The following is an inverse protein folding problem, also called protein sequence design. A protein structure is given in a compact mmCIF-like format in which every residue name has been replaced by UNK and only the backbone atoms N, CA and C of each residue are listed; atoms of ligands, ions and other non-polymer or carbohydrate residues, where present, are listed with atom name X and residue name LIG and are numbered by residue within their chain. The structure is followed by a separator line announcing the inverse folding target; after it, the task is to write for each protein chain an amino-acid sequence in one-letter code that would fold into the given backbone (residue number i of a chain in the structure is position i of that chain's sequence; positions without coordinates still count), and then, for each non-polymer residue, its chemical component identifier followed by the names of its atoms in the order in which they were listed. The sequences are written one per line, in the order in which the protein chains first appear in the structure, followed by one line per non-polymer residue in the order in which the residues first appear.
data_IF_020135904427
#
_entry.id   IF_020135904427
#
_cell.length_a   1.000
_cell.length_b   1.000
_cell.length_c   1.000
_cell.angle_alpha   90.00
_cell.angle_beta   90.00
_cell.angle_gamma   90.00
#
_symmetry.space_group_name_H-M   'P 1'
#
loop_
_entity.id
_entity.type
_entity.pdbx_description
1 polymer ?
#
# COMPACT_ATOMS: atom_id res chain seq x y z
N UNK A 1 -17.85 -8.29 17.43
CA UNK A 1 -17.59 -9.66 18.10
C UNK A 1 -17.11 -10.18 17.41
N UNK A 2 -15.78 -11.04 17.75
CA UNK A 2 -15.08 -12.29 17.00
C UNK A 2 -15.86 -13.53 16.83
N UNK A 3 -15.61 -13.73 15.27
CA UNK A 3 -16.41 -15.28 14.76
C UNK A 3 -15.11 -16.00 15.01
N UNK A 4 -15.95 -16.89 15.18
CA UNK A 4 -15.54 -18.51 15.81
C UNK A 4 -15.13 -19.28 14.27
N UNK A 5 -14.23 -20.04 14.09
CA UNK A 5 -13.71 -21.20 13.26
C UNK A 5 -15.14 -21.97 12.84
N UNK A 6 -15.89 -22.35 12.94
CA UNK A 6 -17.05 -23.27 12.96
C UNK A 6 -18.40 -22.28 12.10
N UNK A 7 -17.82 -20.59 12.42
CA UNK A 7 -19.16 -19.57 12.27
C UNK A 7 -18.70 -19.71 10.45
N UNK A 8 -17.51 -19.15 10.50
CA UNK A 8 -17.07 -19.15 9.26
C UNK A 8 -16.94 -20.18 8.70
N UNK A 9 -16.99 -21.49 8.99
CA UNK A 9 -17.40 -22.24 7.82
C UNK A 9 -18.81 -22.49 7.23
N UNK A 10 -19.22 -21.84 7.88
CA UNK A 10 -21.17 -21.88 7.87
C UNK A 10 -21.44 -20.43 6.49
N UNK A 11 -20.41 -19.18 7.00
CA UNK A 11 -20.38 -18.15 6.46
C UNK A 11 -19.98 -18.93 4.94
N UNK A 12 -18.80 -19.40 4.80
CA UNK A 12 -18.04 -19.73 3.77
C UNK A 12 -19.35 -20.83 2.75
N UNK A 13 -20.09 -21.68 3.09
CA UNK A 13 -21.14 -22.30 2.29
C UNK A 13 -22.01 -21.62 1.52
N UNK A 14 -22.68 -20.25 2.15
CA UNK A 14 -23.36 -19.29 1.64
C UNK A 14 -22.23 -18.46 0.66
N UNK A 15 -21.12 -18.34 -0.07
CA UNK A 15 -20.16 -17.48 -0.08
C UNK A 15 -20.20 -18.74 -1.66
N UNK A 16 -19.55 -20.01 -1.58
CA UNK A 16 -19.21 -21.09 -2.30
C UNK A 16 -19.97 -22.16 -2.58
N UNK A 17 -21.21 -22.16 -3.90
CA UNK A 17 -22.01 -23.09 -4.38
C UNK A 17 -21.81 -24.55 -3.57
N UNK A 18 -21.99 -25.44 -3.38
CA UNK A 18 -21.22 -26.75 -3.32
C UNK A 18 -20.71 -27.09 -2.18
N UNK A 19 -19.43 -25.84 -1.31
CA UNK A 19 -18.55 -25.93 -0.94
C UNK A 19 -19.53 -26.85 0.39
N UNK A 20 -18.71 -28.00 0.79
CA UNK A 20 -19.08 -28.90 1.89
C UNK A 20 -18.17 -29.36 2.55
N UNK A 21 -17.88 -28.42 3.78
CA UNK A 21 -17.10 -28.55 4.83
C UNK A 21 -16.60 -29.80 5.37
N UNK A 22 -15.56 -30.07 5.46
CA UNK A 22 -15.46 -31.83 6.36
C UNK A 22 -14.64 -31.48 7.48
N UNK A 23 -13.79 -30.12 7.36
CA UNK A 23 -13.21 -29.86 8.84
C UNK A 23 -12.93 -28.54 8.68
N UNK A 24 -12.36 -27.79 10.08
CA UNK A 24 -12.34 -26.39 10.31
C UNK A 24 -10.87 -26.25 11.01
N UNK A 25 -10.48 -24.98 11.32
CA UNK A 25 -9.30 -24.61 11.88
C UNK A 25 -9.38 -23.24 11.97
N UNK A 26 -8.96 -22.86 13.15
CA UNK A 26 -8.02 -21.66 13.07
C UNK A 26 -6.64 -20.98 12.23
N UNK A 27 -7.04 -20.04 11.64
CA UNK A 27 -6.27 -19.77 10.61
C UNK A 27 -5.68 -17.74 10.92
N UNK A 28 -4.70 -17.84 12.16
CA UNK A 28 -4.89 -16.42 12.19
C UNK A 28 -4.21 -15.51 10.89
N UNK A 29 -5.02 -14.60 10.22
CA UNK A 29 -4.32 -13.73 9.29
C UNK A 29 -3.38 -12.00 10.18
N UNK A 30 -4.13 -11.09 9.57
CA UNK A 30 -4.43 -9.99 10.71
C UNK A 30 -5.12 -9.77 11.45
N UNK A 31 -5.17 -10.46 13.32
CA UNK A 31 -6.15 -10.91 13.95
C UNK A 31 -6.76 -9.00 14.18
N UNK A 32 -6.34 -7.87 14.03
CA UNK A 32 -7.16 -6.35 14.19
C UNK A 32 -7.82 -6.37 13.28
N UNK A 33 -7.99 -6.26 12.10
CA UNK A 33 -8.81 -6.70 10.91
C UNK A 33 -9.88 -7.56 10.46
N UNK A 34 -8.92 -9.22 10.84
CA UNK A 34 -9.72 -10.12 10.37
C UNK A 34 -9.91 -11.31 11.10
N UNK A 35 -11.24 -11.83 10.58
CA UNK A 35 -11.59 -13.50 11.41
C UNK A 35 -11.47 -14.13 10.20
N UNK A 36 -10.34 -15.37 10.32
CA UNK A 36 -9.51 -15.72 9.30
C UNK A 36 -10.44 -17.50 9.98
N UNK A 37 -10.35 -18.56 8.72
CA UNK A 37 -10.27 -19.83 8.76
C UNK A 37 -9.81 -20.66 7.68
N UNK A 38 -8.89 -21.53 8.25
CA UNK A 38 -9.06 -22.30 7.14
C UNK A 38 -9.67 -23.65 6.84
N UNK A 39 -10.67 -24.44 5.86
CA UNK A 39 -11.60 -24.96 5.44
C UNK A 39 -10.50 -26.45 5.12
N UNK A 40 -11.51 -27.63 4.97
CA UNK A 40 -10.97 -28.51 4.14
C UNK A 40 -12.67 -29.08 3.28
N UNK A 41 -12.94 -29.34 2.58
CA UNK A 41 -14.20 -29.72 2.18
C UNK A 41 -14.39 -31.60 2.05
N UNK A 42 -15.51 -32.26 1.37
CA UNK A 42 -15.20 -33.53 1.26
C UNK A 42 -14.59 -33.78 -0.20
N UNK A 43 -14.04 -33.20 -0.87
CA UNK A 43 -13.08 -33.56 -2.26
C UNK A 43 -12.07 -32.92 -1.57
N UNK A 44 -11.49 -32.86 -0.48
CA UNK A 44 -10.09 -33.18 0.04
C UNK A 44 -9.49 -31.14 -0.66
N UNK A 45 -10.32 -30.28 -0.83
CA UNK A 45 -9.54 -28.91 -1.19
C UNK A 45 -9.87 -28.04 0.08
N UNK A 46 -8.81 -27.33 0.18
CA UNK A 46 -8.70 -26.35 0.96
C UNK A 46 -9.17 -25.22 0.58
N UNK A 47 -9.45 -24.34 1.53
CA UNK A 47 -10.36 -22.82 1.29
C UNK A 47 -9.75 -22.29 2.18
N UNK A 48 -9.44 -20.75 2.12
CA UNK A 48 -8.99 -19.78 3.29
C UNK A 48 -10.08 -19.08 3.39
N UNK A 49 -11.34 -18.81 4.38
CA UNK A 49 -12.26 -17.13 4.94
C UNK A 49 -11.52 -16.46 5.35
N UNK A 50 -11.45 -15.52 4.91
CA UNK A 50 -11.52 -14.22 5.37
C UNK A 50 -12.47 -12.95 5.54
N UNK A 51 -12.65 -12.84 6.79
CA UNK A 51 -14.24 -12.31 7.47
C UNK A 51 -13.48 -10.49 7.84
N UNK A 52 -13.97 -10.03 7.52
CA UNK A 52 -13.57 -8.44 7.59
C UNK A 52 -14.43 -8.00 9.28
N UNK A 53 -13.22 -7.51 10.01
CA UNK A 53 -13.88 -6.72 12.05
C UNK A 53 -14.71 -5.51 11.42
N UNK A 54 -14.23 -4.74 10.54
CA UNK A 54 -14.41 -3.37 10.49
C UNK A 54 -14.82 -2.95 8.96
N UNK A 55 -15.68 -1.55 8.46
CA UNK A 55 -15.82 -1.11 7.52
C UNK A 55 -14.36 -0.78 6.42
N UNK A 56 -13.14 -0.03 6.76
CA UNK A 56 -11.94 -0.21 6.17
C UNK A 56 -11.18 -1.63 5.40
N UNK A 57 -11.41 -2.77 6.38
CA UNK A 57 -10.58 -4.23 6.18
C UNK A 57 -12.19 -4.29 5.14
N UNK A 58 -13.09 -4.45 5.32
CA UNK A 58 -13.51 -4.78 4.31
C UNK A 58 -13.97 -3.84 2.96
N UNK A 59 -13.49 -2.71 2.99
CA UNK A 59 -12.97 -1.96 1.44
C UNK A 59 -12.44 -2.83 0.88
N UNK A 60 -10.68 -2.97 1.88
CA UNK A 60 -9.36 -3.52 1.18
C UNK A 60 -10.07 -4.70 0.54
N UNK A 61 -10.44 -5.89 1.09
CA UNK A 61 -10.92 -6.96 0.45
C UNK A 61 -11.85 -7.03 -0.35
N UNK A 62 -12.63 -5.98 -0.75
CA UNK A 62 -13.27 -5.62 -1.70
C UNK A 62 -12.93 -4.93 -3.51
N UNK A 63 -11.60 -4.24 -2.85
CA UNK A 63 -10.37 -3.73 -3.62
C UNK A 63 -9.79 -4.55 -3.87
N UNK A 64 -9.37 -5.52 -3.17
CA UNK A 64 -8.18 -6.78 -4.07
C UNK A 64 -8.64 -7.85 -4.70
N UNK A 65 -10.35 -7.96 -4.11
CA UNK A 65 -11.24 -8.89 -5.45
C UNK A 65 -11.22 -7.74 -6.47
N UNK A 66 -11.48 -6.94 -7.20
CA UNK A 66 -11.73 -5.84 -8.14
C UNK A 66 -9.92 -6.67 -8.68
N UNK A 67 -9.35 -6.15 -7.81
CA UNK A 67 -7.75 -5.93 -8.49
C UNK A 67 -7.47 -7.32 -8.96
N UNK A 68 -7.43 -9.17 -8.09
CA UNK A 68 -7.18 -9.84 -8.28
C UNK A 68 -7.95 -10.61 -9.99
N UNK A 69 -9.26 -9.84 -10.20
CA UNK A 69 -9.88 -10.14 -11.49
C UNK A 69 -9.40 -9.24 -12.53
N UNK A 70 -8.57 -8.17 -12.58
CA UNK A 70 -7.76 -7.69 -13.44
C UNK A 70 -6.97 -8.70 -14.40
N UNK A 71 -6.36 -10.01 -13.36
CA UNK A 71 -5.39 -10.70 -14.04
C UNK A 71 -6.12 -11.95 -14.82
N UNK A 72 -5.96 -11.87 -16.02
CA UNK A 72 -6.56 -13.10 -16.87
C UNK A 72 -5.68 -14.28 -16.92
N UNK A 73 -6.49 -15.18 -17.06
CA UNK A 73 -5.91 -16.77 -16.26
C UNK A 73 -4.73 -16.54 -17.62
N UNK A 74 -4.44 -16.20 -18.42
CA UNK A 74 -2.85 -16.09 -19.55
C UNK A 74 -1.91 -15.20 -18.91
N UNK A 75 -2.43 -14.52 -17.84
CA UNK A 75 -1.14 -13.44 -17.04
C UNK A 75 -0.75 -14.55 -16.13
N UNK A 76 -1.68 -15.09 -15.10
CA UNK A 76 -1.33 -15.47 -14.09
C UNK A 76 -0.92 -17.11 -14.39
N UNK A 77 -1.19 -17.51 -15.47
CA UNK A 77 -0.12 -18.76 -15.88
C UNK A 77 1.38 -18.36 -16.26
N UNK A 78 1.80 -16.77 -16.28
CA UNK A 78 3.25 -16.64 -16.67
C UNK A 78 3.74 -16.59 -15.73
N UNK A 79 2.76 -16.14 -14.74
CA UNK A 79 3.77 -15.53 -12.64
C UNK A 79 4.59 -16.89 -12.42
N UNK A 80 5.75 -16.58 -12.27
CA UNK A 80 6.66 -17.82 -11.79
C UNK A 80 6.33 -18.51 -10.22
N UNK A 81 5.40 -17.44 -9.83
CA UNK A 81 4.50 -17.77 -8.30
C UNK A 81 2.84 -17.85 -8.74
N UNK A 82 2.17 -18.62 -7.50
CA UNK A 82 0.81 -18.49 -7.75
C UNK A 82 -0.14 -17.45 -6.96
N UNK A 83 -1.43 -16.45 -7.24
CA UNK A 83 -2.05 -15.73 -6.94
C UNK A 83 -3.09 -15.78 -6.42
N UNK A 84 -3.51 -15.05 -5.20
CA UNK A 84 -4.92 -15.73 -4.56
C UNK A 84 -5.87 -15.67 -5.63
N UNK A 85 -6.88 -16.79 -5.47
CA UNK A 85 -8.22 -17.21 -6.13
C UNK A 85 -9.20 -16.86 -5.15
N UNK A 86 -10.29 -15.92 -5.51
CA UNK A 86 -11.77 -15.48 -4.89
C UNK A 86 -12.62 -16.68 -5.36
N UNK A 87 -12.83 -17.66 -4.76
CA UNK A 87 -13.77 -19.01 -4.71
C UNK A 87 -15.30 -18.46 -4.98
N UNK A 88 -15.84 -17.08 -3.90
CA UNK A 88 -16.36 -16.69 -3.66
C UNK A 88 -16.58 -16.23 -2.56
N UNK A 89 -17.81 -14.73 -2.80
CA UNK A 89 -17.95 -14.30 -1.69
C UNK A 89 -19.47 -13.75 -1.01
N UNK A 90 -19.46 -13.17 0.23
CA UNK A 90 -20.93 -13.09 1.01
C UNK A 90 -20.70 -12.24 1.91
N UNK A 91 -22.01 -11.30 1.64
CA UNK A 91 -22.24 -9.42 2.00
C UNK A 91 -23.20 -10.04 3.18
N UNK A 92 -22.34 -9.90 4.86
CA UNK A 92 -22.92 -9.98 6.33
C UNK A 92 -23.22 -8.52 6.30
N UNK A 93 -24.25 -8.18 6.24
CA UNK A 93 -24.93 -6.69 6.99
C UNK A 93 -24.10 -5.75 5.89
N UNK A 94 -22.97 -4.88 6.35
CA UNK A 94 -22.33 -3.91 5.47
C UNK A 94 -21.00 -4.27 5.29
N UNK A 95 -20.53 -5.62 5.60
CA UNK A 95 -19.45 -6.23 5.54
C UNK A 95 -19.45 -7.23 4.26
N UNK A 96 -18.31 -7.44 3.43
CA UNK A 96 -18.15 -8.67 2.29
C UNK A 96 -17.17 -9.57 2.65
N UNK A 97 -17.64 -10.65 3.15
CA UNK A 97 -16.61 -11.62 3.65
C UNK A 97 -16.18 -12.66 2.11
N UNK A 98 -15.09 -12.86 2.44
CA UNK A 98 -14.41 -13.73 0.89
C UNK A 98 -14.08 -14.50 1.34
N UNK A 99 -14.26 -16.30 0.43
CA UNK A 99 -14.03 -17.12 0.21
C UNK A 99 -12.65 -17.20 -0.76
N UNK A 100 -11.47 -17.83 -0.10
CA UNK A 100 -9.96 -18.16 -1.56
C UNK A 100 -9.92 -19.59 -1.58
N UNK A 101 -9.58 -19.82 -2.11
CA UNK A 101 -8.75 -21.19 -2.74
C UNK A 101 -7.14 -21.08 -2.08
N UNK A 102 -7.00 -22.28 -1.17
CA UNK A 102 -5.80 -22.24 -0.16
C UNK A 102 -4.30 -21.94 -1.38
N UNK A 103 -3.62 -21.71 -0.51
CA UNK A 103 -2.18 -21.42 -1.61
C UNK A 103 -1.06 -22.20 -0.28
N UNK A 104 -0.66 -23.09 -0.99
CA UNK A 104 -0.05 -23.71 -0.11
C UNK A 104 1.47 -22.81 0.00
N UNK A 105 2.86 -23.57 1.22
CA UNK A 105 3.59 -22.35 1.91
C UNK A 105 3.49 -22.00 3.25
N UNK A 106 4.21 -21.39 3.40
CA UNK A 106 4.47 -20.57 4.85
C UNK A 106 4.82 -19.25 4.84
N UNK A 107 4.62 -17.89 5.45
CA UNK A 107 5.36 -17.08 5.44
C UNK A 107 7.01 -17.03 6.08
N UNK A 108 7.66 -16.53 6.21
CA UNK A 108 8.55 -16.57 7.10
C UNK A 108 9.20 -15.43 7.69
N UNK A 109 9.74 -14.78 8.57
CA UNK A 109 10.51 -13.54 8.81
C UNK A 109 11.49 -13.31 8.15
N UNK A 110 12.12 -12.10 8.03
CA UNK A 110 13.16 -11.45 7.36
C UNK A 110 14.22 -12.45 7.65
N UNK A 111 14.43 -12.29 9.08
CA UNK A 111 15.88 -13.10 9.48
C UNK A 111 15.84 -14.47 8.90
N UNK A 112 14.71 -15.30 8.85
CA UNK A 112 14.61 -16.36 8.24
C UNK A 112 14.65 -16.81 6.59
N UNK A 113 14.03 -15.58 5.86
CA UNK A 113 14.62 -15.54 4.89
C UNK A 113 15.86 -14.96 4.14
N UNK A 114 16.51 -13.94 4.91
CA UNK A 114 18.48 -13.88 4.73
C UNK A 114 19.43 -14.85 5.26
N UNK A 115 18.85 -15.68 6.37
CA UNK A 115 19.54 -17.07 6.86
C UNK A 115 19.13 -18.11 6.18
N UNK A 116 18.14 -18.07 5.21
CA UNK A 116 17.65 -18.83 4.44
C UNK A 116 18.80 -19.33 3.01
N UNK A 117 18.82 -20.52 2.17
CA UNK A 117 19.27 -20.86 1.13
C UNK A 117 18.99 -19.41 0.21
N UNK A 118 20.92 -19.63 -0.71
CA UNK A 118 20.93 -18.11 -1.45
C UNK A 118 19.84 -18.40 -2.66
N UNK A 119 19.29 -19.19 -3.14
CA UNK A 119 18.48 -19.63 -4.05
C UNK A 119 16.65 -19.10 -4.04
N UNK A 120 16.94 -19.05 -2.39
CA UNK A 120 15.61 -18.44 -1.90
C UNK A 120 15.62 -16.42 -2.52
N UNK A 121 16.85 -15.97 -2.55
CA UNK A 121 17.12 -14.75 -2.56
C UNK A 121 17.03 -14.52 -3.92
N UNK A 122 17.06 -15.52 -4.75
CA UNK A 122 17.34 -15.94 -6.71
C UNK A 122 15.88 -15.50 -6.78
N UNK A 123 15.13 -16.07 -6.20
CA UNK A 123 13.27 -16.61 -6.48
C UNK A 123 12.55 -15.49 -5.70
N UNK A 124 12.92 -14.36 -5.15
CA UNK A 124 12.25 -13.56 -4.78
C UNK A 124 12.62 -12.01 -5.74
N UNK A 125 13.91 -11.90 -6.13
CA UNK A 125 14.08 -11.30 -7.20
C UNK A 125 13.69 -11.74 -8.60
N UNK A 126 13.10 -12.59 -9.18
CA UNK A 126 12.81 -13.26 -9.93
C UNK A 126 11.06 -12.80 -9.83
N UNK A 127 10.36 -13.09 -8.44
CA UNK A 127 8.96 -12.70 -8.61
C UNK A 127 9.00 -11.06 -8.18
N UNK A 128 9.96 -10.79 -8.45
CA UNK A 128 9.87 -9.16 -8.16
C UNK A 128 9.96 -8.56 -9.86
N UNK A 129 10.84 -9.83 -10.35
CA UNK A 129 11.13 -9.18 -11.98
C UNK A 129 9.82 -9.44 -12.81
N UNK A 130 8.80 -10.51 -12.40
CA UNK A 130 7.98 -11.01 -12.80
C UNK A 130 6.74 -10.22 -12.71
N UNK A 131 6.26 -9.56 -11.55
CA UNK A 131 5.20 -8.14 -10.65
C UNK A 131 5.69 -6.95 -11.81
N UNK A 132 7.01 -6.60 -11.66
CA UNK A 132 7.52 -5.22 -12.52
C UNK A 132 7.79 -5.41 -13.75
N UNK A 133 7.54 -6.47 -14.37
CA UNK A 133 7.05 -6.83 -16.05
C UNK A 133 5.45 -7.11 -16.29
N UNK A 134 5.17 -7.36 -15.46
CA UNK A 134 3.35 -6.91 -15.77
C UNK A 134 3.05 -6.24 -16.92
N UNK A 135 1.96 -6.85 -18.12
CA UNK A 135 1.60 -5.09 -18.53
C UNK A 135 0.60 -4.17 -17.61
N UNK A 136 1.26 -3.40 -18.63
CA UNK A 136 0.61 -1.45 -17.32
C UNK A 136 -0.68 -1.81 -17.92
N UNK A 137 -1.33 -2.36 -18.94
CA UNK A 137 -2.56 -2.41 -19.37
C UNK A 137 -3.46 -3.47 -18.08
N UNK A 138 -2.88 -3.92 -17.36
CA UNK A 138 -3.83 -4.50 -16.36
C UNK A 138 -4.27 -3.42 -14.94
N UNK A 139 -2.91 -2.56 -15.12
CA UNK A 139 -3.35 -1.40 -13.91
C UNK A 139 -4.26 -0.89 -14.75
N UNK A 140 -4.13 -0.08 -15.91
CA UNK A 140 -5.16 1.08 -16.75
C UNK A 140 -6.52 0.36 -17.00
N UNK A 141 -6.55 -0.75 -17.31
CA UNK A 141 -8.00 -1.68 -17.56
C UNK A 141 -8.86 -1.81 -16.45
N UNK A 142 -8.43 -1.77 -15.34
CA UNK A 142 -8.86 -1.78 -14.17
C UNK A 142 -9.53 -0.59 -13.10
N UNK A 143 -9.03 0.70 -14.39
CA UNK A 143 -8.75 1.50 -13.30
C UNK A 143 -8.27 1.76 -12.06
N UNK A 144 -7.09 1.22 -12.12
CA UNK A 144 -6.07 1.49 -10.77
C UNK A 144 -5.32 2.37 -10.57
N UNK A 145 -4.65 3.36 -9.52
CA UNK A 145 -4.03 3.84 -9.63
C UNK A 145 -2.68 4.06 -10.69
N UNK A 146 -2.19 5.07 -11.12
CA UNK A 146 -1.25 4.95 -12.12
C UNK A 146 0.02 6.52 -11.92
N UNK A 147 0.91 6.41 -11.64
CA UNK A 147 1.50 7.78 -11.06
C UNK A 147 2.94 8.19 -12.18
N UNK A 148 3.11 9.22 -13.00
CA UNK A 148 4.42 9.38 -13.40
C UNK A 148 5.37 9.50 -12.65
N UNK A 149 6.74 9.64 -12.36
CA UNK A 149 7.91 9.43 -11.73
C UNK A 149 7.78 10.81 -10.75
N UNK A 150 7.05 12.16 -11.31
CA UNK A 150 7.09 13.26 -10.58
C UNK A 150 5.64 13.45 -9.95
N UNK A 151 4.60 12.90 -10.31
CA UNK A 151 3.40 12.96 -9.59
C UNK A 151 3.53 11.66 -8.02
N UNK A 152 4.39 10.74 -8.61
CA UNK A 152 4.77 9.84 -7.59
C UNK A 152 5.63 10.76 -6.51
N UNK A 153 6.54 11.07 -7.10
CA UNK A 153 7.45 12.31 -5.81
C UNK A 153 6.35 13.53 -5.61
N UNK A 154 5.83 13.74 -5.78
CA UNK A 154 5.28 15.27 -5.32
C UNK A 154 4.08 14.53 -4.70
N UNK A 155 3.35 13.61 -4.76
CA UNK A 155 2.65 12.64 -3.59
C UNK A 155 3.41 12.35 -2.35
N UNK A 156 4.84 11.83 -2.53
CA UNK A 156 5.37 11.64 -1.10
C UNK A 156 5.98 12.84 -0.71
N UNK A 157 6.40 13.99 -1.52
CA UNK A 157 6.32 15.60 -0.63
C UNK A 157 4.85 15.94 0.24
N UNK A 158 3.68 15.55 -0.53
CA UNK A 158 2.98 15.96 0.37
C UNK A 158 2.46 15.16 1.86
N UNK A 159 2.77 13.87 1.24
CA UNK A 159 2.66 13.06 2.46
C UNK A 159 4.05 13.63 3.87
N UNK A 160 4.71 13.85 3.23
CA UNK A 160 6.26 14.65 4.03
C UNK A 160 5.16 15.57 4.59
N UNK A 161 4.87 16.74 3.58
CA UNK A 161 4.07 17.87 4.81
C UNK A 161 3.27 17.45 5.47
N UNK A 162 2.25 16.66 5.56
CA UNK A 162 1.49 16.08 6.36
C UNK A 162 2.14 15.29 7.43
N UNK A 163 3.15 14.31 7.23
CA UNK A 163 3.63 14.37 8.52
C UNK A 163 4.50 15.01 9.12
N UNK A 164 5.05 16.56 8.72
CA UNK A 164 6.14 17.62 9.13
C UNK A 164 4.56 17.72 10.63
N UNK A 165 3.33 18.27 10.13
CA UNK A 165 2.31 18.86 11.37
C UNK A 165 2.05 18.03 12.16
N UNK A 166 2.32 17.01 12.12
CA UNK A 166 2.10 16.33 13.86
C UNK A 166 3.26 16.94 14.68
N UNK A 167 4.52 17.41 14.22
CA UNK A 167 5.61 17.83 15.52
C UNK A 167 6.03 16.74 15.85
N UNK A 168 6.04 15.75 15.62
CA UNK A 168 6.08 14.47 16.34
C UNK A 168 8.13 13.44 15.75
N UNK A 169 7.51 14.21 14.40
CA UNK A 169 9.01 13.54 13.39
C UNK A 169 10.17 14.63 14.03
N UNK A 170 10.99 13.73 14.21
CA UNK A 170 12.88 14.34 14.63
C UNK A 170 12.85 14.82 13.35
N UNK A 171 13.31 16.40 13.40
CA UNK A 171 13.50 17.31 12.56
C UNK A 171 15.04 17.19 11.71
N UNK A 172 15.79 16.83 12.55
CA UNK A 172 16.87 15.95 11.34
C UNK A 172 16.48 14.91 10.22
N UNK A 173 15.27 14.30 10.32
CA UNK A 173 14.88 13.26 9.85
C UNK A 173 14.01 14.16 8.19
N UNK A 174 13.09 14.73 8.42
CA UNK A 174 12.53 15.82 7.77
C UNK A 174 13.09 16.51 6.96
N UNK A 175 14.62 17.18 7.13
CA UNK A 175 15.51 17.49 6.48
C UNK A 175 16.24 16.68 5.59
N UNK A 176 16.24 15.87 6.23
CA UNK A 176 17.35 14.40 5.33
C UNK A 176 15.92 13.99 4.24
N UNK A 177 14.41 13.96 4.34
CA UNK A 177 13.88 13.09 3.32
C UNK A 177 13.60 14.24 2.55
N UNK A 178 13.14 15.25 2.85
CA UNK A 178 12.67 16.96 1.95
C UNK A 178 13.61 16.90 1.12
N UNK A 179 15.23 17.14 1.73
CA UNK A 179 16.27 17.29 0.32
C UNK A 179 16.72 15.73 -0.26
N UNK A 180 15.73 14.87 -0.07
CA UNK A 180 16.23 13.51 -0.97
C UNK A 180 14.92 13.49 -2.15
N UNK A 181 13.35 13.85 -1.43
CA UNK A 181 12.35 14.21 -2.56
C UNK A 181 12.65 15.35 -3.25
N UNK A 182 13.65 16.30 -2.88
CA UNK A 182 14.36 17.37 -4.02
C UNK A 182 15.19 17.03 -5.05
N UNK A 183 15.34 16.28 -4.70
CA UNK A 183 16.71 15.81 -5.40
C UNK A 183 16.47 15.54 -6.94
N UNK A 184 16.05 15.80 -7.85
CA UNK A 184 15.42 15.39 -9.26
C UNK A 184 16.35 14.73 -9.81
N UNK A 185 17.53 14.15 -9.48
CA UNK A 185 18.13 13.05 -9.78
C UNK A 185 17.95 11.82 -9.90
N UNK A 186 17.12 11.63 -8.12
CA UNK A 186 16.83 10.47 -8.09
C UNK A 186 15.31 9.77 -8.30
N UNK A 187 14.33 10.59 -8.98
CA UNK A 187 13.61 10.89 -9.62
C UNK A 187 13.55 10.05 -11.13
N UNK A 188 14.28 10.27 -11.39
CA UNK A 188 14.78 9.65 -12.99
C UNK A 188 14.51 7.91 -13.14
N UNK A 189 13.06 7.39 -13.13
CA UNK A 189 12.92 5.98 -13.05
C UNK A 189 11.94 5.71 -14.30
N UNK A 190 12.13 4.39 -14.50
CA UNK A 190 10.60 3.97 -15.73
C UNK A 190 9.76 3.58 -14.87
N UNK A 191 8.50 3.73 -14.61
CA UNK A 191 7.24 3.36 -13.56
C UNK A 191 6.99 1.92 -14.40
N UNK A 192 7.00 0.98 -13.46
CA UNK A 192 6.67 -0.52 -13.69
C UNK A 192 4.86 -0.68 -12.95
N UNK A 193 4.33 -1.41 -13.23
CA UNK A 193 3.33 -2.08 -12.15
C UNK A 193 4.11 -2.77 -10.82
N UNK A 194 3.45 -1.99 -10.01
CA UNK A 194 4.23 -2.55 -8.63
C UNK A 194 3.29 -3.33 -7.88
N UNK A 195 3.03 -4.31 -6.97
CA UNK A 195 2.57 -4.52 -5.88
C UNK A 195 2.14 -3.85 -5.14
N UNK A 196 3.04 -2.51 -4.00
CA UNK A 196 2.79 -2.04 -3.73
C UNK A 196 2.83 -2.12 -2.26
N UNK A 197 2.51 -3.20 -1.61
CA UNK A 197 2.12 -3.88 0.02
C UNK A 197 3.49 -5.05 -0.36
N UNK A 198 4.37 -5.04 -0.87
CA UNK A 198 5.58 -6.59 -1.12
C UNK A 198 6.46 -6.57 0.66
N UNK A 199 6.25 -7.06 1.22
CA UNK A 199 7.08 -7.60 2.24
C UNK A 199 7.03 -8.89 2.94
N UNK A 200 7.78 -9.62 3.76
CA UNK A 200 7.79 -10.82 4.10
C UNK A 200 5.80 -11.45 4.58
N UNK A 201 5.72 -11.05 5.21
CA UNK A 201 4.01 -11.84 5.36
C UNK A 201 3.56 -12.26 3.94
N UNK A 202 3.68 -11.38 2.82
CA UNK A 202 2.68 -11.21 1.58
C UNK A 202 3.58 -12.77 0.85
N UNK A 203 4.83 -12.97 1.33
CA UNK A 203 5.50 -14.42 0.32
C UNK A 203 5.12 -15.36 1.14
N UNK A 204 4.39 -16.48 0.49
CA UNK A 204 4.35 -18.13 0.89
C UNK A 204 5.47 -18.79 0.26
N UNK A 205 6.50 -19.25 0.54
CA UNK A 205 7.65 -20.04 0.64
C UNK A 205 7.57 -21.47 0.94
N UNK A 206 8.00 -22.40 0.09
CA UNK A 206 8.18 -23.76 0.72
C UNK A 206 9.27 -23.79 0.18
N UNK A 207 10.39 -24.96 1.09
CA UNK A 207 11.90 -24.85 0.88
C UNK A 207 12.74 -23.67 0.48
N UNK A 208 13.08 -23.57 -0.91
CA UNK A 208 13.96 -22.69 -1.33
C UNK A 208 13.31 -21.85 -2.06
N UNK A 209 11.88 -22.23 -2.73
CA UNK A 209 10.70 -21.67 -3.85
C UNK A 209 9.79 -20.73 -3.14
N UNK A 210 9.50 -19.55 -3.75
CA UNK A 210 8.56 -18.47 -3.77
C UNK A 210 7.01 -19.10 -4.38
N UNK A 211 6.37 -19.57 -3.47
CA UNK A 211 5.37 -20.66 -3.86
C UNK A 211 3.87 -19.79 -4.23
N UNK A 212 3.81 -18.53 -3.66
CA UNK A 212 2.39 -17.93 -4.05
C UNK A 212 3.18 -16.07 -3.66
N UNK A 213 2.65 -14.89 -3.80
CA UNK A 213 2.39 -13.93 -3.42
C UNK A 213 1.43 -13.67 -3.03
N UNK A 214 0.64 -12.78 -2.17
CA UNK A 214 -0.69 -11.96 -2.03
C UNK A 214 -1.03 -10.59 -1.38
N UNK A 215 -1.77 -10.00 -0.71
CA UNK A 215 -1.46 -9.00 -0.12
C UNK A 215 -2.06 -8.04 -1.56
N UNK A 216 -2.87 -8.41 -2.90
CA UNK A 216 -2.74 -7.21 -3.93
C UNK A 216 -3.60 -6.15 -4.10
N UNK A 217 -3.63 -5.68 -3.00
CA UNK A 217 -4.77 -4.37 -2.73
C UNK A 217 -4.08 -3.14 -3.25
N UNK A 218 -2.67 -3.51 -3.03
CA UNK A 218 -2.23 -1.28 -3.77
C UNK A 218 -1.46 -1.74 -4.85
N UNK A 219 -1.94 -2.47 -5.39
CA UNK A 219 -1.39 -2.88 -7.09
C UNK A 219 -1.75 -1.42 -7.76
N UNK A 220 -0.56 -0.91 -8.44
CA UNK A 220 -0.74 0.46 -9.44
C UNK A 220 0.15 0.65 -10.18
N UNK A 221 0.44 1.53 -11.19
CA UNK A 221 1.75 1.94 -11.72
C UNK A 221 2.35 2.87 -10.82
N UNK A 222 3.54 2.78 -10.55
CA UNK A 222 4.49 3.71 -9.63
C UNK A 222 6.57 3.42 -10.01
N UNK A 223 6.73 3.92 -8.32
CA UNK A 223 8.09 3.44 -8.22
C UNK A 223 8.50 1.73 -7.98
N UNK A 224 9.55 1.37 -8.63
CA UNK A 224 9.28 -0.13 -8.18
C UNK A 224 10.64 -0.39 -7.44
N UNK A 225 10.60 0.83 -6.27
CA UNK A 225 11.44 1.55 -5.53
C UNK A 225 10.68 0.74 -4.05
N UNK A 226 8.98 0.97 -4.11
CA UNK A 226 8.47 0.43 -2.63
C UNK A 226 8.21 -1.19 -2.56
N UNK A 227 8.76 -1.85 -3.38
CA UNK A 227 8.40 -3.30 -3.19
C UNK A 227 9.97 -3.89 -2.67
N UNK A 228 10.89 -3.02 -2.58
CA UNK A 228 12.16 -2.95 -2.50
C UNK A 228 12.57 -2.37 -1.07
N UNK A 229 11.51 -1.42 -0.68
CA UNK A 229 11.94 -0.87 0.70
C UNK A 229 11.83 -1.61 2.36
N UNK A 230 11.31 -3.20 2.36
CA UNK A 230 11.05 -4.34 3.66
C UNK A 230 12.85 -4.61 3.27
N UNK A 231 13.12 -5.02 1.96
CA UNK A 231 14.35 -5.68 1.94
C UNK A 231 15.73 -4.94 2.18
N UNK A 232 16.12 -3.73 2.09
CA UNK A 232 16.71 -3.03 2.36
C UNK A 232 16.79 -2.04 4.05
N UNK A 233 15.81 -2.40 4.55
CA UNK A 233 15.45 -2.59 6.00
C UNK A 233 15.76 -3.81 6.37
N UNK A 234 16.09 -4.77 5.91
CA UNK A 234 16.79 -5.35 6.89
C UNK A 234 18.02 -6.08 7.46
N UNK A 235 18.89 -4.58 6.53
CA UNK A 235 20.12 -4.67 6.49
C UNK A 235 20.94 -5.45 6.76
N UNK A 236 20.37 -6.68 5.68
CA UNK A 236 21.22 -7.69 5.06
C UNK A 236 21.87 -7.55 3.67
N UNK A 237 23.14 -6.75 3.69
CA UNK A 237 23.83 -6.36 2.29
C UNK A 237 23.73 -7.37 1.52
N UNK A 238 24.35 -8.81 1.63
CA UNK A 238 24.42 -9.34 0.34
C UNK A 238 23.14 -10.09 0.01
N UNK A 239 22.10 -10.35 1.03
CA UNK A 239 20.79 -10.67 0.66
C UNK A 239 20.26 -9.79 -0.11
N UNK A 240 20.17 -8.58 -0.35
CA UNK A 240 19.89 -7.68 -0.96
C UNK A 240 20.30 -7.44 -1.72
N UNK A 241 21.84 -7.74 -1.94
CA UNK A 241 22.72 -8.11 -3.59
C UNK A 241 22.01 -8.80 -4.64
N UNK A 242 21.73 -10.15 -3.63
CA UNK A 242 21.41 -11.21 -4.64
C UNK A 242 20.08 -11.26 -5.17
N UNK A 243 19.19 -10.83 -4.73
CA UNK A 243 17.83 -10.14 -4.82
C UNK A 243 17.81 -9.39 -5.71
N UNK A 244 18.53 -8.10 -5.52
CA UNK A 244 19.11 -7.52 -6.89
C UNK A 244 19.34 -8.29 -8.25
N UNK A 245 20.44 -8.69 -7.94
CA UNK A 245 20.96 -9.47 -8.95
C UNK A 245 20.34 -9.98 -9.45
N UNK A 246 19.51 -11.22 -9.13
CA UNK A 246 18.36 -11.98 -9.85
C UNK A 246 17.55 -10.94 -10.12
N UNK A 247 16.93 -10.15 -9.94
CA UNK A 247 15.62 -8.99 -10.21
C UNK A 247 16.14 -8.44 -11.50
N UNK A 248 16.99 -7.97 -11.66
CA UNK A 248 18.22 -6.94 -12.87
C UNK A 248 18.27 -8.69 -13.62
N UNK A 249 18.65 -9.35 -13.52
CA UNK A 249 18.32 -10.49 -14.50
C UNK A 249 17.37 -10.92 -15.58
N UNK A 250 16.37 -10.96 -14.41
CA UNK A 250 14.91 -11.40 -14.53
C UNK A 250 14.22 -10.18 -15.60
N UNK A 251 14.47 -8.98 -15.37
CA UNK A 251 13.87 -7.70 -15.87
C UNK A 251 14.04 -7.22 -17.49
N UNK A 252 13.08 -7.43 -18.33
CA UNK A 252 13.18 -6.77 -19.74
C UNK A 252 13.98 -5.52 -19.95
N UNK A 253 13.58 -4.53 -18.97
CA UNK A 253 14.34 -3.22 -19.14
C UNK A 253 15.09 -3.17 -17.43
N UNK A 254 16.29 -2.63 -17.68
CA UNK A 254 17.53 -2.76 -16.93
C UNK A 254 16.96 -1.40 -15.64
N UNK A 255 17.06 -1.76 -14.62
CA UNK A 255 16.85 -0.82 -13.49
C UNK A 255 17.56 0.43 -13.13
N UNK A 256 17.09 1.31 -12.81
CA UNK A 256 17.95 2.66 -12.48
C UNK A 256 18.64 2.70 -12.01
N UNK A 257 19.74 3.41 -11.66
CA UNK A 257 20.87 3.21 -10.94
C UNK A 257 20.56 4.17 -9.25
N UNK A 258 19.53 4.43 -8.58
CA UNK A 258 19.09 4.87 -7.88
C UNK A 258 17.62 4.19 -6.85
N UNK A 259 17.40 2.64 -7.80
CA UNK A 259 16.40 2.18 -7.22
C UNK A 259 16.42 1.94 -5.75
N UNK A 260 17.56 1.57 -5.01
CA UNK A 260 18.28 0.95 -3.94
C UNK A 260 17.85 2.36 -3.22
N UNK A 261 18.49 3.17 -3.33
CA UNK A 261 18.61 4.71 -2.71
C UNK A 261 16.95 5.00 -2.65
N UNK A 262 15.84 4.99 -3.67
CA UNK A 262 14.32 5.55 -3.63
C UNK A 262 13.90 4.29 -2.20
N UNK A 263 14.21 2.77 -2.89
CA UNK A 263 13.86 2.11 -1.38
C UNK A 263 14.46 2.48 -0.21
N UNK A 264 15.25 2.79 0.12
CA UNK A 264 15.93 3.44 1.51
C UNK A 264 15.01 4.03 1.89
N UNK A 265 14.50 5.26 1.05
CA UNK A 265 14.11 6.51 1.41
C UNK A 265 12.73 6.20 1.92
N UNK A 266 12.26 5.05 1.12
CA UNK A 266 10.89 4.79 1.25
C UNK A 266 10.58 3.87 2.75
N UNK A 267 11.63 3.03 3.40
CA UNK A 267 11.92 2.45 4.17
C UNK A 267 11.57 3.10 5.29
N UNK A 268 12.82 4.14 5.20
CA UNK A 268 13.09 5.02 6.47
C UNK A 268 11.40 6.14 6.46
N UNK A 269 10.90 6.57 5.31
CA UNK A 269 9.66 7.15 5.47
C UNK A 269 8.26 6.68 5.47
N UNK A 270 8.91 5.53 5.87
CA UNK A 270 7.40 4.16 6.42
C UNK A 270 7.28 4.29 7.56
N UNK A 271 7.92 4.61 8.64
CA UNK A 271 7.59 5.11 9.72
C UNK A 271 6.89 6.15 10.33
N UNK A 272 7.22 7.34 9.43
CA UNK A 272 6.51 8.59 9.27
C UNK A 272 5.02 8.14 8.98
N UNK A 273 4.50 7.04 7.83
CA UNK A 273 3.26 6.74 7.78
C UNK A 273 2.69 6.00 8.63
N UNK A 274 3.09 5.06 9.05
CA UNK A 274 3.25 4.45 10.59
C UNK A 274 2.30 5.60 11.61
N UNK A 275 3.46 6.22 12.03
CA UNK A 275 2.90 7.09 12.94
C UNK A 275 1.84 8.35 12.19
N UNK A 276 1.53 8.52 11.09
CA UNK A 276 0.14 9.23 10.82
C UNK A 276 -0.96 8.38 10.90
N UNK A 277 -0.77 7.13 10.60
CA UNK A 277 -1.80 5.67 10.66
C UNK A 277 -2.05 5.38 12.10
N UNK A 278 -1.22 6.04 13.45
CA UNK A 278 -1.40 5.80 14.27
C UNK A 278 -2.36 7.28 15.14
N UNK A 279 -2.03 8.06 14.72
CA UNK A 279 -2.93 9.03 15.00
C UNK A 279 -4.33 8.84 14.57
N UNK A 280 -4.28 8.69 13.11
CA UNK A 280 -5.73 8.31 12.53
C UNK A 280 -6.88 7.77 13.05
N UNK A 281 -6.06 6.69 13.47
CA UNK A 281 -6.48 5.49 14.30
C UNK A 281 -6.89 6.00 16.06
N UNK A 282 -5.93 7.39 16.18
CA UNK A 282 -6.40 7.81 17.70
C UNK A 282 -5.93 6.91 18.97
N UNK A 283 -4.42 5.85 18.03
CA UNK A 283 -3.45 4.64 18.84
C UNK A 283 -2.62 5.02 19.42
N UNK A 284 -2.81 5.33 20.22
CA UNK A 284 -1.45 5.94 21.36
C UNK A 284 -0.56 5.28 21.37
N UNK A 285 -0.76 3.67 21.16
CA UNK A 285 -0.08 2.67 21.56
C UNK A 285 1.03 2.44 20.36
N UNK A 286 0.48 3.00 19.36
CA UNK A 286 0.69 2.96 17.48
C UNK A 286 2.18 3.97 17.48
N UNK A 287 1.39 5.38 18.01
CA UNK A 287 1.82 6.70 18.20
C UNK A 287 3.19 6.32 18.99
N UNK A 288 3.29 5.76 20.03
CA UNK A 288 4.14 5.97 20.77
C UNK A 288 5.25 4.78 20.27
N UNK A 289 5.19 3.54 19.55
CA UNK A 289 5.63 2.94 19.11
C UNK A 289 6.70 3.69 17.99
N UNK A 290 5.91 4.38 17.30
CA UNK A 290 6.61 4.61 15.90
C UNK A 290 7.45 6.15 16.43
N UNK A 291 6.84 7.26 17.63
CA UNK A 291 7.99 7.94 17.62
C UNK A 291 9.47 7.00 18.31
N UNK A 292 9.48 6.24 19.27
CA UNK A 292 10.52 5.07 19.68
C UNK A 292 11.43 4.78 18.07
N UNK A 293 10.49 4.61 16.73
CA UNK A 293 11.31 4.17 15.86
C UNK A 293 12.08 4.74 15.50
N UNK A 294 11.10 6.45 14.74
CA UNK A 294 11.66 7.59 14.47
C UNK A 294 13.23 8.06 15.53
N UNK A 295 13.38 8.18 16.72
CA UNK A 295 14.44 8.04 17.57
C UNK A 295 15.06 7.33 17.21
N UNK A 296 15.34 6.13 17.27
CA UNK A 296 16.32 5.22 17.11
C UNK A 296 16.86 5.61 15.61
N UNK A 297 16.05 5.56 14.85
CA UNK A 297 16.34 5.93 13.36
C UNK A 297 17.40 7.33 13.09
N UNK A 298 17.02 8.09 13.40
CA UNK A 298 17.41 9.52 13.97
C UNK A 298 18.58 9.68 14.77
N UNK A 299 18.83 8.16 15.95
CA UNK A 299 20.18 8.42 16.57
C UNK A 299 21.13 7.88 15.74
N UNK A 300 20.31 6.21 15.05
CA UNK A 300 21.44 5.52 14.29
C UNK A 300 21.98 5.99 12.82
N UNK A 301 21.60 7.17 12.19
CA UNK A 301 21.71 7.90 10.77
C UNK A 301 23.02 9.25 11.72
N UNK A 302 22.47 9.71 12.49
CA UNK A 302 24.03 10.31 13.20
C UNK A 302 25.26 9.65 13.72
N UNK A 303 25.08 8.44 14.61
CA UNK A 303 26.36 7.83 14.74
C UNK A 303 26.80 6.98 13.23
N UNK A 304 25.99 6.47 12.25
CA UNK A 304 26.64 5.71 11.26
C UNK A 304 26.76 6.17 10.06
N UNK A 305 25.88 7.67 9.70
CA UNK A 305 25.14 7.87 8.27
C UNK A 305 24.30 7.64 7.96
N UNK A 306 23.44 6.21 8.13
CA UNK A 306 22.85 5.83 7.49
C UNK A 306 23.21 5.10 6.21
N UNK A 307 22.00 4.61 5.34
CA UNK A 307 22.04 4.14 3.98
C UNK A 307 21.89 5.75 2.65
N UNK A 308 22.32 5.71 1.98
CA UNK A 308 22.63 6.81 1.04
C UNK A 308 20.85 7.01 0.54
N UNK A 309 20.40 7.67 0.91
CA UNK A 309 19.05 8.18 0.13
C UNK A 309 19.25 9.51 -0.60
N UNK A 310 20.23 10.29 -1.07
CA UNK A 310 20.29 11.18 -1.87
C UNK A 310 21.71 10.99 -2.66
N UNK A 311 21.33 11.52 -4.12
CA UNK A 311 22.93 11.86 -4.99
C UNK A 311 23.28 12.90 -4.40
N UNK A 312 22.69 14.52 -3.69
CA UNK A 312 23.51 15.45 -3.66
C UNK A 312 23.93 15.32 -2.03
N UNK A 313 24.92 16.06 -1.42
CA UNK A 313 25.51 16.09 -0.04
C UNK A 313 24.13 16.65 0.46
N UNK A 314 23.80 16.03 1.44
CA UNK A 314 23.30 17.20 2.38
C UNK A 314 23.84 18.77 2.71
N UNK A 315 23.30 20.02 2.39
CA UNK A 315 23.58 20.79 2.81
C UNK A 315 24.18 21.18 4.12
N UNK A 316 25.63 21.36 4.17
CA UNK A 316 26.34 21.93 5.31
C UNK A 316 25.55 22.83 6.30
N UNK A 317 24.98 22.56 7.41
CA UNK A 317 24.98 24.09 8.24
C UNK A 317 25.69 24.86 7.79
N UNK A 318 25.68 25.74 7.01
CA UNK A 318 26.70 26.70 6.95
C UNK A 318 27.30 27.01 8.57
N UNK A 319 28.25 26.73 8.75
CA UNK A 319 28.99 27.55 10.03
C UNK A 319 28.90 29.08 9.63
N UNK A 320 27.96 29.28 10.88
CA UNK A 320 27.30 31.02 10.59
C UNK A 320 28.73 31.70 10.87
N UNK A 321 29.28 32.09 9.78
CA UNK A 321 30.12 32.91 9.47
C UNK A 321 30.14 34.10 10.42
N UNK A 322 30.27 33.72 11.60
CA UNK A 322 30.52 35.35 12.75
C UNK A 322 31.30 36.12 11.92
N UNK A 323 30.77 37.44 11.74
CA UNK A 323 31.23 38.61 11.06
C UNK A 323 32.62 38.29 11.96
N UNK A 324 33.79 38.27 11.32
CA UNK A 324 35.08 38.83 12.28
C UNK A 324 34.79 40.63 12.63
N UNK A 325 35.32 40.57 13.67
CA UNK A 325 34.68 41.69 14.59
C UNK A 325 35.75 42.60 13.76
N UNK A 326 35.27 43.62 13.04
CA UNK A 326 36.35 44.99 11.87
C UNK A 326 37.14 45.24 13.41
N UNK A 327 38.00 45.99 13.16
CA UNK A 327 38.91 46.27 14.34
C UNK A 327 38.62 47.89 14.42
N UNK A 328 38.66 48.63 15.60
CA UNK A 328 38.17 50.27 15.50
C UNK A 328 38.80 50.95 15.12
N UNK A 329 38.57 51.44 13.75
CA UNK A 329 38.72 52.76 13.22
C UNK A 329 38.57 53.72 14.04
N UNK A 330 40.31 54.34 14.02
CA UNK A 330 40.51 55.46 15.26
C UNK A 330 39.94 56.88 14.17
N UNK A 331 38.92 57.89 15.38
CA UNK A 331 38.56 58.91 14.77
C UNK A 331 39.71 59.78 14.96
N UNK A 332 40.28 60.84 13.65
CA UNK A 332 41.13 61.78 13.87
C UNK A 332 40.36 63.10 13.24
N UNK A 333 40.02 64.18 14.06
CA UNK A 333 39.53 65.37 13.95
C UNK A 333 39.81 66.26 12.99
N UNK A 334 38.92 66.90 11.87
CA UNK A 334 39.02 68.01 10.82
C UNK A 334 37.98 68.69 10.90
N UNK A 335 38.24 69.44 10.92
CA UNK A 335 36.93 71.03 11.49
C UNK A 335 36.87 71.48 9.87
N UNK A 336 35.73 72.47 9.81
CA UNK A 336 35.47 73.45 8.98
C UNK A 336 34.73 73.60 7.85
N UNK A 337 33.46 73.99 8.58
CA UNK A 337 32.38 74.99 7.82
C UNK A 337 32.27 74.90 6.10
N UNK A 338 30.74 74.89 5.45
CA UNK A 338 30.46 75.82 4.68
C UNK A 338 28.74 75.28 4.45
N UNK A 339 27.51 75.96 4.58
CA UNK A 339 26.44 76.13 4.11
C UNK A 339 25.61 75.26 3.39
N UNK A 340 24.62 74.81 3.89
CA UNK A 340 23.24 74.83 2.99
C UNK A 340 23.11 75.71 1.66
N UNK A 341 21.47 75.56 0.98
CA UNK A 341 20.37 75.35 2.03
C UNK A 341 18.99 73.71 1.43
N UNK A 342 18.32 73.57 2.21
CA UNK A 342 17.15 72.91 1.80
C UNK A 342 16.67 71.84 1.59
N UNK A 343 15.80 71.14 1.63
CA UNK A 343 14.60 71.71 1.96
C UNK A 343 14.09 69.99 2.46
N UNK A 344 12.94 70.47 3.96
CA UNK A 344 12.13 69.79 4.34
C UNK A 344 12.52 68.27 5.02
N UNK A 345 12.21 68.34 6.37
CA UNK A 345 11.53 67.18 7.43
C UNK A 345 9.73 66.96 7.42
N UNK A 346 9.60 65.88 7.58
CA UNK A 346 8.15 65.16 7.93
C UNK A 346 8.57 64.11 8.80
N UNK A 347 8.28 64.01 9.99
CA UNK A 347 8.20 62.34 11.16
C UNK A 347 7.29 61.70 10.41
N UNK A 348 7.58 60.55 10.85
CA UNK A 348 6.48 59.80 12.05
C UNK A 348 5.15 59.07 11.30
N UNK A 349 4.85 58.09 11.05
CA UNK A 349 4.12 57.28 11.48
C UNK A 349 3.96 55.90 11.11
N UNK A 350 3.91 55.10 11.40
CA UNK A 350 2.99 53.43 11.28
C UNK A 350 1.78 53.40 11.58
N UNK A 351 0.95 52.82 10.53
CA UNK A 351 -0.11 51.80 10.98
C UNK A 351 0.42 50.44 10.09
N UNK A 352 0.35 49.26 11.05
CA UNK A 352 -0.23 48.10 10.34
C UNK A 352 -1.69 48.11 10.75
N UNK A 353 -2.35 47.30 9.48
CA UNK A 353 -3.41 46.60 9.99
C UNK A 353 -3.59 46.26 7.73
N UNK A 354 -3.72 44.71 7.81
CA UNK A 354 -3.86 44.10 6.80
C UNK A 354 -5.35 44.03 6.77
N UNK A 355 -6.45 44.18 6.05
CA UNK A 355 -7.76 43.98 6.04
C UNK A 355 -8.30 42.53 5.95
N UNK A 356 -9.35 42.42 6.97
CA UNK A 356 -9.90 40.45 7.40
C UNK A 356 -10.12 40.07 5.64
N UNK A 357 -9.70 38.89 5.28
CA UNK A 357 -10.54 37.85 4.17
C UNK A 357 -11.83 37.65 5.02
N UNK A 358 -12.87 38.28 4.29
CA UNK A 358 -14.20 37.55 4.62
C UNK A 358 -14.29 36.74 3.79
N UNK A 359 -14.84 35.39 4.07
CA UNK A 359 -15.14 34.19 3.48
C UNK A 359 -16.75 34.24 4.05
N UNK A 360 -17.02 33.93 2.47
CA UNK A 360 -19.09 33.88 2.57
C UNK A 360 -19.14 32.54 2.50
N UNK A 361 -19.92 31.86 3.19
CA UNK A 361 -20.48 30.97 3.06
C UNK A 361 -21.23 29.94 2.00
N UNK A 362 -20.64 29.04 1.20
CA UNK A 362 -21.33 28.66 0.06
C UNK A 362 -22.87 28.19 0.91
N UNK A 363 -23.91 28.16 0.15
CA UNK A 363 -25.27 28.07 0.41
C UNK A 363 -24.89 26.37 0.08
N UNK A 364 -25.55 25.49 0.76
CA UNK A 364 -25.76 23.47 1.30
C UNK A 364 -26.79 23.68 0.37
N UNK A 365 -26.72 22.97 -1.04
CA UNK A 365 -27.40 22.56 -1.82
C UNK A 365 -28.22 20.86 -1.31
N UNK A 366 -29.33 20.62 -1.42
CA UNK A 366 -30.18 20.16 -0.72
C UNK A 366 -30.58 19.04 -2.30
N UNK A 367 -30.05 17.85 -2.30
CA UNK A 367 -30.56 16.90 -3.29
C UNK A 367 -32.46 16.53 -2.77
N UNK A 368 -33.35 17.94 -3.27
CA UNK A 368 -34.02 17.28 -3.57
C UNK A 368 -34.91 15.73 -4.61
N UNK A 369 -34.83 15.21 -3.88
CA UNK A 369 -35.24 13.49 -5.17
C UNK A 369 -36.42 13.06 -4.50
N UNK A 370 -37.64 13.41 -5.10
CA UNK A 370 -38.92 12.75 -4.90
C UNK A 370 -39.31 11.57 -5.44
N UNK A 371 -39.15 10.46 -4.77
CA UNK A 371 -39.13 9.15 -5.33
C UNK A 371 -40.88 9.07 -5.30
N UNK A 372 -41.28 8.38 -6.74
CA UNK A 372 -42.63 8.46 -6.75
C UNK A 372 -42.38 6.78 -6.74
N UNK A 373 -43.49 5.94 -6.22
CA UNK A 373 -43.70 4.71 -6.25
C UNK A 373 -44.58 3.86 -7.58
N UNK A 374 -43.85 2.98 -7.83
CA UNK A 374 -44.17 2.04 -9.11
C UNK A 374 -45.64 1.94 -8.87
N UNK A 375 -46.80 1.72 -9.28
CA UNK A 375 -48.08 0.56 -9.51
C UNK A 375 -47.88 -0.94 -9.28
N UNK A 376 -47.77 -1.45 -8.48
CA UNK A 376 -47.90 -3.01 -8.92
C UNK A 376 -48.60 -3.84 -9.24
N UNK A 377 -48.61 -4.27 -10.62
CA UNK A 377 -49.14 -5.37 -10.95
C UNK A 377 -50.07 -7.06 -10.28
N UNK A 378 -50.45 -7.60 -10.10
CA UNK A 378 -51.34 -9.00 -9.07
C UNK A 378 -50.62 -9.69 -10.05
N UNK A 379 -50.11 -10.82 -9.61
CA UNK A 379 -49.57 -11.96 -10.32
C UNK A 379 -50.33 -13.26 -10.61
N UNK A 380 -50.87 -13.56 -11.54
CA UNK A 380 -51.42 -15.03 -11.72
C UNK A 380 -51.15 -16.40 -11.50
N UNK A 381 -52.12 -16.62 -10.61
CA UNK A 381 -51.73 -18.26 -10.02
C UNK A 381 -51.62 -19.29 -10.88
N UNK A 382 -51.44 -20.25 -10.07
CA UNK A 382 -50.46 -21.38 -10.76
C UNK A 382 -50.95 -22.38 -11.61
N UNK A 383 -50.91 -22.57 -13.33
CA UNK A 383 -51.47 -23.95 -13.71
C UNK A 383 -49.91 -25.69 -13.40
N UNK A 384 -51.29 -26.71 -13.39
CA UNK A 384 -51.19 -27.83 -13.01
C UNK A 384 -50.46 -28.63 -14.28
N UNK A 385 -49.67 -29.44 -13.79
CA UNK A 385 -48.65 -29.94 -14.58
C UNK A 385 -49.31 -31.39 -15.72
N UNK A 386 -48.55 -31.72 -16.79
CA UNK A 386 -48.90 -33.23 -16.93
C UNK A 386 -47.29 -34.07 -17.44
N UNK A 387 -47.73 -35.07 -16.90
CA UNK A 387 -46.77 -36.33 -16.88
C UNK A 387 -46.08 -36.90 -17.91
N UNK A 388 -44.51 -36.96 -17.52
CA UNK A 388 -44.18 -38.23 -18.08
C UNK A 388 -43.79 -38.74 -19.59
N UNK A 389 -42.80 -38.81 -19.93
CA UNK A 389 -41.85 -40.42 -20.55
C UNK A 389 -40.56 -39.82 -20.82
N UNK A 390 -39.72 -40.92 -20.00
CA UNK A 390 -38.94 -42.26 -20.91
C UNK A 390 -37.61 -41.44 -21.42
N UNK A 391 -36.60 -41.52 -20.69
CA UNK A 391 -35.54 -43.27 -20.93
C UNK A 391 -33.98 -42.43 -21.19
N UNK A 392 -32.71 -42.93 -20.85
CA UNK A 392 -31.68 -43.04 -21.40
C UNK A 392 -30.55 -42.55 -20.91
N UNK A 393 -29.61 -43.43 -20.02
CA UNK A 393 -28.06 -43.20 -19.67
C UNK A 393 -27.44 -42.90 -20.57
N UNK A 394 -25.71 -42.35 -20.31
CA UNK A 394 -25.19 -42.01 -21.36
C UNK A 394 -23.68 -41.72 -20.25
N UNK A 395 -22.84 -41.80 -20.09
CA UNK A 395 -21.57 -41.50 -19.48
C UNK A 395 -20.96 -40.24 -20.51
N UNK A 396 -19.81 -39.59 -19.43
CA UNK A 396 -19.02 -38.68 -19.61
C UNK A 396 -17.66 -39.10 -19.73
N UNK A 397 -17.26 -38.08 -20.37
CA UNK A 397 -15.89 -37.28 -19.16
C UNK A 397 -15.78 -35.90 -19.73
N UNK A 398 -15.52 -35.72 -18.91
CA UNK A 398 -14.46 -34.78 -18.41
C UNK A 398 -14.14 -33.50 -19.72
N UNK A 399 -14.48 -32.04 -19.24
CA UNK A 399 -13.72 -30.47 -19.54
C UNK A 399 -12.86 -29.79 -18.32
N UNK A 400 -12.10 -28.80 -18.62
CA UNK A 400 -11.17 -28.89 -17.53
C UNK A 400 -12.05 -27.52 -17.08
N UNK A 401 -11.55 -27.76 -15.43
CA UNK A 401 -12.30 -26.95 -14.13
C UNK A 401 -12.13 -25.09 -14.59
N UNK A 402 -12.99 -24.79 -15.25
CA UNK A 402 -13.34 -23.03 -15.38
C UNK A 402 -13.44 -22.25 -13.99
N UNK A 403 -11.76 -22.00 -13.58
CA UNK A 403 -11.53 -21.21 -12.66
C UNK A 403 -11.76 -20.05 -12.76
N UNK A 404 -12.45 -19.69 -13.75
CA UNK A 404 -12.93 -18.10 -14.14
C UNK A 404 -13.79 -17.34 -12.73
N UNK A 405 -12.66 -16.38 -12.51
CA UNK A 405 -13.18 -14.72 -11.52
C UNK A 405 -14.31 -14.09 -12.15
N UNK A 406 -14.19 -14.01 -13.51
CA UNK A 406 -15.55 -13.38 -14.19
C UNK A 406 -16.62 -13.01 -14.04
N UNK A 407 -17.24 -14.25 -13.42
CA UNK A 407 -18.93 -14.02 -13.19
C UNK A 407 -19.35 -14.40 -11.53
N UNK A 408 -18.74 -13.79 -10.34
CA UNK A 408 -18.86 -13.90 -9.26
C UNK A 408 -19.66 -12.48 -8.67
N UNK A 409 -21.00 -12.99 -8.38
CA UNK A 409 -22.18 -12.34 -8.24
C UNK A 409 -21.97 -12.23 -6.68
N UNK A 410 -22.07 -11.18 -5.81
CA UNK A 410 -22.11 -10.51 -4.26
C UNK A 410 -23.37 -11.10 -3.61
N UNK A 411 -23.80 -12.08 -3.04
CA UNK A 411 -24.87 -13.13 -2.16
C UNK A 411 -24.83 -12.43 -0.65
N UNK A 412 -26.36 -12.06 -0.61
CA UNK A 412 -26.74 -11.04 0.71
C UNK A 412 -27.12 -12.88 1.39
N UNK A 413 -26.34 -12.55 2.59
CA UNK A 413 -26.85 -13.72 3.85
C UNK A 413 -28.34 -13.14 4.87
N UNK A 414 -29.45 -13.70 4.50
CA UNK A 414 -30.45 -13.33 5.38
C UNK A 414 -29.89 -13.63 6.68
N UNK A 415 -30.15 -13.00 7.83
CA UNK A 415 -30.04 -13.40 9.61
C UNK A 415 -31.25 -14.18 9.74
N UNK A 416 -31.11 -16.08 10.17
CA UNK A 416 -31.81 -16.46 10.97
C UNK A 416 -31.53 -16.50 12.07
#
# INVERSE_FOLDING_TARGET
MRRKAIELAAVATAAVPGLTPTAVSSAPDDPADFDSALLLDSEGKRWRVRSPRHAEASARLETEFLVLRAFAPAIRAELPFLMPTVAGSVRLGSLSTFVYSHLGGSTRSVEELTAGPDALAREIGVALAAIHDLPRAIVSNADLPSYTPNEFRQRRLNELDQAATTGKIPPALLLRWEHALEDVSLWRFNPSVVHGDLHEDNLLVEGSRVTAVTGWTDLRIGDPADDFAWLVASNEQDFVDAVLAAYTAGRRDKPDKHLLRRAALSAEFALAQYLVKGIAAGDATMVAEAEEMLATLASDIAEHGGQPISVEPLPSPAAATVPAAAPPASLEPAAGAGAGPGLRAADGDVPAAVPPVTVFPVPAVQPAVHVTPIPVDPTPAPATPPAGTGGGAGDAPGGPDDTSTAALTIVEANER
#
